data_IF_784242815378
#
_entry.id   IF_784242815378
#
_cell.length_a   1.000
_cell.length_b   1.000
_cell.length_c   1.000
_cell.angle_alpha   90.00
_cell.angle_beta   90.00
_cell.angle_gamma   90.00
#
_symmetry.space_group_name_H-M   'P 1'
#
loop_
_entity.id
_entity.type
_entity.pdbx_description
1 polymer ?
#
# COMPACT_ATOMS: atom_id res chain seq x y z
N UNK A 1 11.18 -39.92 -25.57
CA UNK A 1 12.02 -38.84 -25.60
C UNK A 1 11.11 -37.60 -25.52
N UNK A 2 10.66 -37.32 -26.62
CA UNK A 2 9.92 -36.35 -26.57
C UNK A 2 8.91 -36.18 -25.44
N UNK A 3 8.04 -36.90 -25.05
CA UNK A 3 7.25 -37.26 -23.94
C UNK A 3 7.61 -37.08 -22.66
N UNK A 4 9.14 -37.30 -22.62
CA UNK A 4 10.01 -37.00 -21.10
C UNK A 4 10.38 -35.25 -21.27
N UNK A 5 10.39 -35.01 -22.41
CA UNK A 5 11.20 -33.41 -22.85
C UNK A 5 9.49 -32.24 -21.99
N UNK A 6 8.45 -33.17 -22.65
CA UNK A 6 7.35 -32.35 -22.16
C UNK A 6 7.07 -32.21 -21.15
N UNK A 7 6.99 -33.61 -20.40
CA UNK A 7 7.20 -33.10 -19.07
C UNK A 7 8.16 -32.95 -17.82
N UNK A 8 9.18 -32.62 -18.38
CA UNK A 8 10.31 -31.75 -17.89
C UNK A 8 9.95 -30.40 -17.87
N UNK A 9 9.73 -29.98 -19.00
CA UNK A 9 9.15 -28.65 -19.22
C UNK A 9 8.16 -28.41 -18.77
N UNK A 10 6.67 -28.83 -18.50
CA UNK A 10 5.75 -28.30 -17.74
C UNK A 10 6.38 -28.43 -16.03
N UNK A 11 6.86 -29.34 -15.75
CA UNK A 11 7.79 -29.55 -13.99
C UNK A 11 8.31 -27.87 -13.70
N UNK A 12 9.40 -27.91 -14.70
CA UNK A 12 10.10 -26.32 -14.75
C UNK A 12 9.02 -25.23 -14.73
N UNK A 13 7.87 -25.19 -15.66
CA UNK A 13 7.28 -24.25 -15.38
C UNK A 13 6.25 -24.27 -14.45
N UNK A 14 5.53 -25.49 -13.59
CA UNK A 14 5.10 -25.63 -12.37
C UNK A 14 6.29 -25.02 -11.07
N UNK A 15 7.45 -25.49 -10.95
CA UNK A 15 8.41 -24.77 -10.17
C UNK A 15 8.64 -23.10 -10.31
N UNK A 16 8.37 -22.86 -11.47
CA UNK A 16 8.67 -21.33 -11.76
C UNK A 16 7.80 -20.74 -11.13
N UNK A 17 6.17 -20.96 -11.45
CA UNK A 17 5.69 -20.52 -11.54
C UNK A 17 5.35 -20.49 -9.62
N UNK A 18 5.52 -21.58 -8.66
CA UNK A 18 5.50 -21.46 -7.88
C UNK A 18 6.31 -20.76 -7.29
N UNK A 19 7.80 -20.70 -7.28
CA UNK A 19 8.71 -19.57 -6.50
C UNK A 19 8.27 -18.41 -7.29
N UNK A 20 7.68 -17.55 -8.13
CA UNK A 20 7.59 -16.71 -8.62
C UNK A 20 5.95 -16.27 -7.28
N UNK A 21 5.27 -17.48 -7.18
CA UNK A 21 4.21 -16.76 -6.25
C UNK A 21 4.59 -16.61 -4.94
N UNK A 22 5.73 -17.62 -4.46
CA UNK A 22 5.94 -17.92 -3.16
C UNK A 22 7.10 -15.67 -2.76
N UNK A 23 7.50 -16.00 -3.40
CA UNK A 23 8.43 -14.35 -4.03
C UNK A 23 7.91 -13.47 -3.53
N UNK A 24 6.45 -13.66 -4.30
CA UNK A 24 5.88 -12.36 -4.42
C UNK A 24 4.56 -12.26 -3.47
N UNK A 25 4.28 -12.90 -2.48
CA UNK A 25 3.67 -13.52 -1.15
C UNK A 25 4.04 -12.53 0.01
N UNK A 26 2.85 -11.17 0.05
CA UNK A 26 2.80 -10.66 1.49
C UNK A 26 3.23 -11.40 2.61
N UNK A 27 4.27 -11.16 3.39
CA UNK A 27 4.71 -11.01 4.67
C UNK A 27 4.03 -11.11 5.65
N UNK A 28 3.54 -10.30 5.65
CA UNK A 28 2.78 -9.36 7.10
C UNK A 28 1.97 -8.55 6.62
N UNK A 29 0.65 -8.22 6.93
CA UNK A 29 -0.08 -7.39 7.12
C UNK A 29 0.53 -5.50 6.70
N UNK A 30 1.35 -5.30 6.43
CA UNK A 30 2.02 -4.32 5.89
C UNK A 30 2.49 -3.96 4.40
N UNK A 31 2.97 -5.08 4.36
CA UNK A 31 3.26 -5.78 2.75
C UNK A 31 2.08 -6.04 2.05
N UNK A 32 0.61 -6.56 2.61
CA UNK A 32 -0.20 -6.61 2.16
C UNK A 32 -1.03 -5.48 1.53
N UNK A 33 -1.28 -4.90 2.42
CA UNK A 33 -1.11 -3.25 1.93
C UNK A 33 -0.81 -2.12 1.08
N UNK A 34 0.95 -2.74 1.54
CA UNK A 34 1.75 -1.60 0.35
C UNK A 34 1.52 -2.07 -0.80
N UNK A 35 1.57 -3.70 -1.15
CA UNK A 35 1.23 -4.24 -2.89
C UNK A 35 0.12 -4.00 -3.23
N UNK A 36 -1.07 -4.15 -2.32
CA UNK A 36 -2.52 -3.79 -3.02
C UNK A 36 -2.45 -2.41 -3.26
N UNK A 37 -2.07 -1.83 -2.72
CA UNK A 37 -1.88 -0.33 -2.81
C UNK A 37 -1.24 -0.04 -4.37
N UNK A 38 -0.12 -0.52 -4.37
CA UNK A 38 1.14 -0.28 -5.01
C UNK A 38 0.42 -0.44 -6.32
N UNK A 39 -0.04 -1.66 -6.29
CA UNK A 39 -1.31 -1.99 -7.81
C UNK A 39 -2.20 -1.40 -8.03
N UNK A 40 -2.51 -0.44 -7.21
CA UNK A 40 -4.19 -0.33 -7.35
C UNK A 40 -4.58 1.52 -7.47
N UNK A 41 -3.51 2.31 -6.87
CA UNK A 41 -3.37 3.84 -6.28
C UNK A 41 -3.50 4.25 -7.79
N UNK A 42 -3.58 3.50 -9.28
CA UNK A 42 -3.58 4.46 -10.47
C UNK A 42 -4.22 4.00 -11.19
N UNK A 43 -5.00 3.62 -10.79
CA UNK A 43 -6.11 2.58 -11.78
C UNK A 43 -7.67 2.81 -11.12
N UNK A 44 -7.69 1.80 -9.92
CA UNK A 44 -9.15 2.74 -8.66
C UNK A 44 -8.22 1.89 -7.25
N UNK A 45 -7.67 2.92 -6.48
CA UNK A 45 -7.24 3.05 -4.97
C UNK A 45 -8.48 1.89 -4.16
N UNK A 46 -7.62 0.91 -3.56
CA UNK A 46 -8.51 -0.11 -2.93
C UNK A 46 -8.49 0.39 -1.51
N UNK A 47 -7.72 2.03 -0.68
CA UNK A 47 -8.02 2.34 -0.02
C UNK A 47 -9.00 3.16 0.66
N UNK A 48 -9.62 3.87 -0.95
CA UNK A 48 -10.62 4.08 -1.40
C UNK A 48 -12.30 3.39 -0.16
N UNK A 49 -11.66 2.25 -0.75
CA UNK A 49 -12.91 1.29 0.11
C UNK A 49 -13.21 1.15 1.37
N UNK A 50 -12.06 1.89 1.99
CA UNK A 50 -11.85 2.06 3.55
C UNK A 50 -13.17 3.56 3.94
N UNK A 51 -14.35 2.98 4.70
CA UNK A 51 -15.06 3.80 5.30
C UNK A 51 -13.97 5.03 6.40
N UNK A 52 -14.47 6.45 6.41
CA UNK A 52 -13.67 6.99 7.36
C UNK A 52 -12.32 7.85 6.63
N UNK A 53 -11.87 6.94 5.19
CA UNK A 53 -10.73 8.07 4.51
C UNK A 53 -11.45 8.46 3.38
N UNK A 54 -10.64 9.44 3.25
CA UNK A 54 -10.69 10.67 2.18
C UNK A 54 -9.28 10.40 0.98
N UNK A 55 -9.47 9.45 0.60
CA UNK A 55 -8.68 8.67 -0.66
C UNK A 55 -8.83 9.05 -2.02
N UNK A 56 -7.96 9.66 -3.05
CA UNK A 56 -8.07 9.95 -4.36
C UNK A 56 -8.19 8.86 -4.99
N UNK A 57 -9.54 8.48 -5.71
CA UNK A 57 -9.71 7.17 -6.42
C UNK A 57 -8.34 6.89 -7.55
N UNK A 58 -7.88 7.78 -8.24
CA UNK A 58 -7.14 7.71 -9.02
C UNK A 58 -5.84 8.50 -8.68
N UNK A 59 -4.76 8.02 -8.34
CA UNK A 59 -3.35 9.71 -7.77
C UNK A 59 -2.99 10.35 -8.96
N UNK A 60 -2.91 11.08 -8.92
CA UNK A 60 -2.43 12.32 -10.12
C UNK A 60 -1.00 11.59 -10.42
N UNK A 61 -0.52 11.62 -11.77
CA UNK A 61 0.59 11.58 -12.15
C UNK A 61 1.58 12.72 -12.60
N UNK A 62 0.90 13.81 -11.67
CA UNK A 62 1.04 15.23 -12.09
C UNK A 62 2.68 16.18 -11.85
N UNK A 63 3.36 15.08 -11.42
CA UNK A 63 4.62 15.59 -10.65
C UNK A 63 5.55 14.35 -10.79
N UNK A 64 6.65 14.42 -11.07
CA UNK A 64 7.63 13.58 -11.43
C UNK A 64 7.95 12.89 -9.66
N UNK A 65 8.02 13.19 -8.78
CA UNK A 65 8.23 12.43 -7.60
C UNK A 65 7.32 12.14 -6.74
N UNK A 66 5.90 13.31 -7.30
CA UNK A 66 4.72 13.17 -6.27
C UNK A 66 3.82 11.77 -6.64
N UNK A 67 3.56 11.34 -8.33
CA UNK A 67 3.33 10.20 -8.78
C UNK A 67 3.55 8.82 -8.26
N UNK A 68 4.62 8.37 -7.28
CA UNK A 68 4.76 7.57 -6.43
C UNK A 68 4.53 7.49 -4.87
N UNK A 69 3.89 9.12 -4.82
CA UNK A 69 3.55 9.33 -3.32
C UNK A 69 2.53 8.86 -2.70
N UNK A 70 1.48 8.26 -3.50
CA UNK A 70 0.02 8.66 -2.49
C UNK A 70 -0.11 9.15 -0.96
N UNK A 71 -1.17 9.37 -0.75
CA UNK A 71 -1.44 9.52 0.52
C UNK A 71 -2.92 9.75 0.74
N UNK A 72 -3.20 9.78 2.16
CA UNK A 72 -5.05 9.36 2.51
C UNK A 72 -5.21 10.05 3.97
N UNK A 73 -5.98 10.89 3.85
CA UNK A 73 -6.33 11.11 5.51
C UNK A 73 -7.58 10.91 6.06
N UNK A 74 -7.56 10.39 6.98
CA UNK A 74 -8.91 9.91 7.60
C UNK A 74 -9.97 11.29 7.61
N UNK A 75 -10.86 11.23 7.20
CA UNK A 75 -12.16 12.31 7.53
C UNK A 75 -12.50 12.97 8.59
N UNK A 76 -11.94 14.19 8.80
CA UNK A 76 -12.58 14.98 10.24
C UNK A 76 -13.22 14.74 10.90
N UNK A 77 -14.30 14.59 9.74
CA UNK A 77 -15.62 14.07 11.39
C UNK A 77 -15.73 12.85 11.32
N UNK A 78 -15.03 11.82 11.06
CA UNK A 78 -14.60 10.34 11.58
C UNK A 78 -14.25 10.24 13.05
N UNK A 79 -12.72 11.42 13.36
CA UNK A 79 -11.93 11.64 14.01
C UNK A 79 -12.50 11.30 15.39
N UNK A 80 -12.27 10.16 16.13
CA UNK A 80 -12.32 10.89 17.65
C UNK A 80 -11.98 11.75 18.68
N UNK A 81 -12.72 12.51 19.75
CA UNK A 81 -12.01 13.48 20.34
C UNK A 81 -10.81 14.00 20.94
N UNK A 82 -10.24 15.20 20.45
CA UNK A 82 -8.80 15.60 20.61
C UNK A 82 -7.65 14.81 19.49
N UNK A 83 -8.17 13.88 18.72
CA UNK A 83 -7.20 13.30 17.22
C UNK A 83 -7.48 14.64 16.31
N UNK A 84 -6.44 15.35 15.83
CA UNK A 84 -6.25 15.99 14.71
C UNK A 84 -6.48 15.66 13.35
N UNK A 85 -5.25 14.93 13.29
CA UNK A 85 -4.60 14.07 12.17
C UNK A 85 -4.66 12.28 12.17
N UNK A 86 -5.28 11.54 11.48
CA UNK A 86 -4.67 10.04 10.89
C UNK A 86 -4.69 10.46 9.65
N UNK A 87 -3.52 9.88 9.37
CA UNK A 87 -2.53 9.85 7.74
C UNK A 87 -1.85 8.38 7.63
N UNK A 88 -2.18 8.05 6.04
CA UNK A 88 -1.73 7.27 5.25
C UNK A 88 -0.98 7.35 4.36
N UNK A 89 1.04 6.85 4.45
CA UNK A 89 0.96 7.66 3.26
C UNK A 89 2.14 6.33 2.89
N UNK A 90 2.41 6.77 1.42
CA UNK A 90 3.08 5.42 0.73
C UNK A 90 4.38 6.27 0.23
N UNK A 91 5.38 5.36 -0.20
CA UNK A 91 6.27 5.90 -0.56
C UNK A 91 6.71 4.96 -2.01
N UNK A 92 6.63 4.37 -3.60
CA UNK A 92 6.64 3.51 -3.99
C UNK A 92 7.94 3.37 -4.99
N UNK A 93 8.78 4.38 -4.45
CA UNK A 93 10.08 4.52 -5.04
C UNK A 93 10.91 3.78 -4.40
N UNK A 94 11.65 3.00 -5.80
CA UNK A 94 11.93 1.70 -5.41
C UNK A 94 13.62 1.24 -4.24
N UNK A 95 13.89 2.75 -3.60
CA UNK A 95 14.84 3.02 -2.90
C UNK A 95 14.55 3.07 -1.39
N UNK A 96 13.14 3.71 -0.95
CA UNK A 96 12.59 3.92 0.22
C UNK A 96 11.17 3.41 0.07
N UNK A 97 10.92 1.95 -0.11
CA UNK A 97 9.56 1.61 -0.28
C UNK A 97 9.57 1.54 1.29
N UNK A 98 8.40 2.58 1.44
CA UNK A 98 7.86 3.16 2.94
C UNK A 98 6.45 3.07 2.75
N UNK A 99 5.64 2.64 3.80
CA UNK A 99 4.54 2.75 4.07
C UNK A 99 4.76 3.66 5.30
N UNK A 100 4.01 4.83 6.01
CA UNK A 100 3.73 5.54 6.79
C UNK A 100 2.23 5.65 7.17
N UNK A 101 2.08 5.36 8.71
CA UNK A 101 0.60 5.77 9.41
C UNK A 101 1.18 6.34 10.36
N UNK A 102 0.57 7.86 10.31
CA UNK A 102 0.75 8.64 11.46
C UNK A 102 -0.47 9.11 11.95
N UNK A 103 -0.27 9.85 13.55
CA UNK A 103 -1.66 10.10 13.64
C UNK A 103 -1.06 11.28 14.69
N UNK A 104 -2.23 12.37 14.62
CA UNK A 104 -1.86 13.99 15.54
C UNK A 104 -3.09 13.62 16.66
N UNK A 105 -2.53 14.04 18.42
CA UNK A 105 -3.99 14.00 18.97
C UNK A 105 -3.13 15.28 19.46
N UNK A 106 -4.11 16.24 20.42
CA UNK A 106 -3.92 17.16 21.03
C UNK A 106 -4.19 16.70 22.52
N UNK A 107 -2.93 17.10 23.08
CA UNK A 107 -2.49 17.28 24.34
C UNK A 107 -3.29 18.12 25.15
N UNK A 108 -3.68 17.69 26.64
CA UNK A 108 -4.57 18.17 27.35
C UNK A 108 -3.71 20.28 28.11
N UNK A 109 -2.87 20.25 27.08
CA UNK A 109 -1.91 21.20 27.66
C UNK A 109 -1.93 21.59 26.00
N UNK A 110 -2.83 21.85 25.19
CA UNK A 110 -3.01 22.31 23.81
C UNK A 110 -1.74 21.81 23.26
N UNK A 111 -0.84 21.36 23.38
CA UNK A 111 0.51 20.91 22.37
C UNK A 111 -0.21 19.84 21.14
N UNK A 112 0.06 20.03 20.17
CA UNK A 112 0.02 18.57 19.21
C UNK A 112 0.99 17.33 19.54
N UNK A 113 0.87 16.17 19.69
CA UNK A 113 1.95 14.80 19.75
C UNK A 113 1.55 14.06 18.93
N UNK A 114 2.68 13.55 17.93
CA UNK A 114 2.60 12.36 16.71
C UNK A 114 3.29 11.75 17.04
N UNK A 115 2.67 10.48 16.56
CA UNK A 115 3.59 9.63 16.07
C UNK A 115 3.61 9.02 14.53
#
# INVERSE_FOLDING_TARGET
MKKIIGILVCLLLVLSAGIYYYRNQPKNIFDEIYQETERTYRTNNILRKIDGFDIRAVWPSDGEYFKYTPFGNYKRESLSEGYTEIRIGFNFIRKSSIMSISFEKKSTRGQSCGL
#
